data_IF_580631601291
#
_entry.id   IF_580631601291
#
_cell.length_a   1.000
_cell.length_b   1.000
_cell.length_c   1.000
_cell.angle_alpha   90.00
_cell.angle_beta   90.00
_cell.angle_gamma   90.00
#
_symmetry.space_group_name_H-M   'P 1'
#
loop_
_entity.id
_entity.type
_entity.pdbx_description
1 polymer ?
#
# COMPACT_ATOMS: atom_id res chain seq x y z
N UNK A 1 -2.45 9.20 -11.86
CA UNK A 1 -2.65 9.96 -13.42
C UNK A 1 -2.26 11.51 -13.41
N UNK A 2 -2.44 12.49 -12.68
CA UNK A 2 -2.34 13.90 -12.49
C UNK A 2 -0.91 14.07 -12.31
N UNK A 3 -0.46 13.20 -11.39
CA UNK A 3 1.53 13.54 -11.51
C UNK A 3 2.11 12.71 -12.47
N UNK A 4 1.54 11.82 -13.03
CA UNK A 4 2.37 11.41 -14.50
C UNK A 4 2.24 12.27 -15.38
N UNK A 5 0.76 13.01 -16.04
CA UNK A 5 0.99 13.86 -16.87
C UNK A 5 0.93 15.29 -16.68
N UNK A 6 0.95 15.88 -15.38
CA UNK A 6 1.59 17.50 -15.44
C UNK A 6 2.55 17.62 -14.92
N UNK A 7 3.42 18.87 -15.49
CA UNK A 7 4.61 19.15 -14.70
C UNK A 7 3.88 20.30 -13.86
N UNK A 8 4.26 20.66 -12.63
CA UNK A 8 3.49 21.68 -11.81
C UNK A 8 4.90 22.25 -11.13
N UNK A 9 4.78 23.40 -10.28
CA UNK A 9 5.54 23.65 -9.16
C UNK A 9 5.66 22.89 -7.97
N UNK A 10 6.53 22.18 -7.34
CA UNK A 10 6.54 21.56 -6.02
C UNK A 10 6.04 19.68 -6.30
N UNK A 11 5.96 19.46 -7.68
CA UNK A 11 5.52 17.75 -8.42
C UNK A 11 7.02 16.86 -7.51
N UNK A 12 7.90 17.18 -7.16
CA UNK A 12 9.37 16.31 -6.83
C UNK A 12 8.73 16.48 -5.09
N UNK A 13 8.55 17.84 -4.38
CA UNK A 13 8.36 17.76 -2.95
C UNK A 13 7.14 16.31 -2.84
N UNK A 14 6.26 16.23 -3.77
CA UNK A 14 5.31 15.70 -3.20
C UNK A 14 5.37 14.35 -3.68
N UNK A 15 6.29 14.22 -4.82
CA UNK A 15 7.02 12.71 -4.94
C UNK A 15 7.87 12.40 -3.92
N UNK A 16 8.95 13.10 -3.28
CA UNK A 16 9.57 13.03 -2.05
C UNK A 16 8.33 12.90 -0.74
N UNK A 17 7.71 13.47 -0.62
CA UNK A 17 6.94 12.45 0.50
C UNK A 17 6.41 11.23 0.29
N UNK A 18 5.71 10.66 -0.89
CA UNK A 18 4.96 10.10 -1.10
C UNK A 18 6.19 8.61 -0.57
N UNK A 19 7.69 8.69 -1.71
CA UNK A 19 8.64 8.42 -1.48
C UNK A 19 9.33 8.13 -0.22
N UNK A 20 9.00 8.90 0.86
CA UNK A 20 9.48 8.67 2.33
C UNK A 20 9.55 7.42 2.85
N UNK A 21 8.66 6.62 3.16
CA UNK A 21 8.71 5.21 3.71
C UNK A 21 9.37 4.20 3.28
N UNK A 22 9.75 4.33 1.98
CA UNK A 22 10.98 3.70 1.05
C UNK A 22 12.26 4.00 2.06
N UNK A 23 12.57 4.84 2.30
CA UNK A 23 14.06 5.22 3.06
C UNK A 23 13.74 5.00 4.93
N UNK A 24 12.93 5.55 5.03
CA UNK A 24 12.59 5.51 6.68
C UNK A 24 12.87 4.18 7.09
N UNK A 25 13.19 3.73 8.24
CA UNK A 25 13.34 2.42 8.89
C UNK A 25 11.72 2.13 9.50
N UNK A 26 11.22 1.41 9.66
CA UNK A 26 9.65 1.01 9.68
C UNK A 26 9.74 1.30 11.18
N UNK A 27 10.32 1.33 12.03
CA UNK A 27 10.40 1.85 13.10
C UNK A 27 10.26 3.50 13.80
N UNK A 28 10.96 4.42 12.67
CA UNK A 28 11.24 5.57 12.30
C UNK A 28 9.26 5.98 12.27
N UNK A 29 8.76 5.37 11.35
CA UNK A 29 7.57 5.55 10.64
C UNK A 29 6.47 5.55 11.48
N UNK A 30 6.67 4.17 12.12
CA UNK A 30 5.98 3.87 12.77
C UNK A 30 5.47 4.19 14.13
N UNK A 31 6.70 4.76 14.90
CA UNK A 31 6.60 5.94 15.78
C UNK A 31 6.19 7.08 15.69
N UNK A 32 6.65 7.68 14.63
CA UNK A 32 5.50 9.06 14.01
C UNK A 32 4.11 8.92 13.48
N UNK A 33 3.77 7.96 13.17
CA UNK A 33 2.34 7.72 13.04
C UNK A 33 1.75 7.24 14.10
N UNK A 34 2.39 6.53 15.37
CA UNK A 34 2.12 6.41 16.42
C UNK A 34 1.27 7.61 17.15
N UNK A 35 2.43 9.32 17.20
CA UNK A 35 2.78 9.68 17.58
C UNK A 35 1.08 10.84 16.91
N UNK A 36 1.46 10.41 15.79
CA UNK A 36 0.46 11.58 14.84
C UNK A 36 -1.78 11.17 14.80
N UNK A 37 -1.21 9.58 15.28
CA UNK A 37 -2.91 9.06 15.32
C UNK A 37 -2.93 8.75 16.78
N UNK A 38 -2.01 9.22 18.01
CA UNK A 38 -2.50 8.92 18.96
C UNK A 38 -3.75 10.11 19.21
N UNK A 39 -4.89 9.79 20.27
CA UNK A 39 -5.37 10.70 20.66
C UNK A 39 -4.82 11.96 21.69
N UNK A 40 -3.94 12.08 22.13
CA UNK A 40 -3.11 13.49 22.77
C UNK A 40 -2.94 14.32 21.22
N UNK A 41 -2.88 13.90 20.32
CA UNK A 41 -2.70 14.64 18.71
C UNK A 41 -3.93 15.74 18.36
N UNK A 42 -3.82 16.99 17.53
CA UNK A 42 -4.43 17.14 17.18
C UNK A 42 -5.30 16.57 16.01
N UNK A 43 -5.01 15.07 14.85
CA UNK A 43 -5.74 14.57 14.35
C UNK A 43 -6.69 13.75 15.32
N UNK A 44 -5.95 13.14 16.14
CA UNK A 44 -6.18 12.04 17.19
C UNK A 44 -7.42 12.42 17.66
N UNK A 45 -7.36 13.64 18.65
CA UNK A 45 -8.16 13.92 19.06
C UNK A 45 -9.64 14.56 18.63
N UNK A 46 -9.59 14.79 17.26
CA UNK A 46 -10.46 15.43 16.26
C UNK A 46 -11.19 13.72 16.25
N UNK A 47 -10.78 12.96 15.75
CA UNK A 47 -11.62 11.91 15.51
C UNK A 47 -12.49 11.31 16.82
N UNK A 48 -11.85 10.98 17.70
CA UNK A 48 -12.03 10.63 19.44
C UNK A 48 -13.11 11.77 19.70
N UNK A 49 -13.53 12.93 19.33
CA UNK A 49 -14.41 13.71 19.93
C UNK A 49 -15.33 13.64 18.88
N UNK A 50 -15.42 13.63 17.55
CA UNK A 50 -16.25 13.51 16.88
C UNK A 50 -16.84 12.43 16.46
N UNK A 51 -15.99 11.04 16.24
CA UNK A 51 -16.65 9.90 16.01
C UNK A 51 -16.18 9.22 17.35
N UNK A 52 -15.67 9.51 18.15
CA UNK A 52 -15.50 8.05 19.69
C UNK A 52 -14.59 7.56 18.87
N UNK A 53 -13.62 7.18 18.02
CA UNK A 53 -12.81 6.47 17.62
C UNK A 53 -11.32 7.03 17.53
N UNK A 54 -10.70 5.65 18.61
CA UNK A 54 -9.26 5.95 18.78
C UNK A 54 -8.80 5.14 17.60
N UNK A 55 -7.48 6.06 17.12
CA UNK A 55 -6.48 5.61 15.94
C UNK A 55 -5.16 4.56 15.68
N UNK A 56 -5.19 4.29 17.05
CA UNK A 56 -4.26 3.82 17.59
C UNK A 56 -4.45 2.27 18.76
N UNK A 57 -4.02 1.02 18.12
CA UNK A 57 -4.63 0.10 19.27
C UNK A 57 -6.33 -0.27 18.65
N UNK A 58 -6.17 0.06 17.50
CA UNK A 58 -7.60 -0.23 16.44
C UNK A 58 -7.34 -0.76 15.31
N UNK A 59 -8.14 -1.77 14.80
CA UNK A 59 -8.47 -1.88 13.33
C UNK A 59 -8.59 -0.84 12.23
N UNK A 60 -8.92 0.34 12.58
CA UNK A 60 -9.05 1.33 11.58
C UNK A 60 -8.03 2.43 11.54
N UNK A 61 -7.38 2.32 12.36
CA UNK A 61 -5.97 3.23 12.75
C UNK A 61 -4.73 2.39 11.91
N UNK A 62 -4.94 0.74 12.00
CA UNK A 62 -4.09 -0.31 11.31
C UNK A 62 -4.10 -0.16 10.05
N UNK A 63 -4.94 0.15 9.22
CA UNK A 63 -5.70 0.18 8.10
C UNK A 63 -5.23 1.73 7.84
N UNK A 64 -5.40 2.67 8.32
CA UNK A 64 -4.83 3.77 7.99
C UNK A 64 -3.32 4.02 8.01
N UNK A 65 -3.01 3.40 8.73
CA UNK A 65 -1.23 3.14 8.85
C UNK A 65 -0.60 2.09 7.50
N UNK A 66 -1.56 0.85 7.19
CA UNK A 66 -1.14 0.41 6.12
C UNK A 66 -1.17 1.02 4.29
N UNK A 67 -2.03 2.33 4.80
CA UNK A 67 -2.45 2.67 3.22
C UNK A 67 -0.84 3.71 3.37
N UNK A 68 -0.60 4.32 4.35
CA UNK A 68 0.35 5.48 4.55
C UNK A 68 1.39 4.54 4.14
N UNK A 69 2.19 3.37 4.72
CA UNK A 69 3.86 3.08 4.28
C UNK A 69 3.34 2.43 3.08
N UNK A 70 2.33 1.78 2.96
CA UNK A 70 2.49 0.78 1.60
C UNK A 70 2.39 2.12 0.47
N UNK A 71 1.59 3.23 0.83
CA UNK A 71 1.69 3.72 -0.45
C UNK A 71 2.88 4.38 -1.83
N UNK A 72 4.19 3.93 -1.69
CA UNK A 72 5.26 4.19 -2.52
C UNK A 72 5.07 2.78 -3.57
N UNK A 73 4.72 1.69 -2.91
CA UNK A 73 4.81 0.66 -3.60
C UNK A 73 3.57 0.74 -4.56
N UNK A 74 2.32 1.34 -4.39
CA UNK A 74 1.35 1.64 -5.11
C UNK A 74 1.34 2.28 -6.25
N UNK A 75 2.49 3.25 -5.63
CA UNK A 75 2.32 5.08 -6.58
C UNK A 75 3.86 4.48 -7.78
N UNK A 76 4.75 4.32 -7.13
CA UNK A 76 5.44 3.92 -8.50
C UNK A 76 5.42 3.29 -9.75
N UNK A 77 4.68 2.67 -9.43
CA UNK A 77 4.32 1.28 -10.78
C UNK A 77 3.43 2.18 -11.27
N UNK A 78 2.29 2.60 -10.77
CA UNK A 78 1.10 3.72 -11.45
C UNK A 78 1.58 4.54 -12.22
N UNK A 79 2.89 5.53 -11.70
CA UNK A 79 2.67 6.35 -12.05
C UNK A 79 3.96 6.54 -13.60
N UNK A 80 5.30 5.17 -12.93
CA UNK A 80 6.41 4.80 -14.45
C UNK A 80 4.97 3.87 -15.72
N UNK A 81 3.83 3.62 -15.16
CA UNK A 81 2.69 3.06 -16.54
C UNK A 81 2.20 4.01 -16.90
N UNK A 82 1.70 5.52 -16.29
CA UNK A 82 1.11 6.11 -16.81
C UNK A 82 2.20 7.22 -17.73
N UNK A 83 3.18 7.11 -17.20
CA UNK A 83 4.70 7.56 -18.06
C UNK A 83 4.36 7.30 -19.26
N UNK A 84 4.70 5.84 -19.65
CA UNK A 84 4.71 4.63 -20.65
C UNK A 84 3.81 5.42 -21.52
N UNK A 85 2.30 5.39 -21.60
CA UNK A 85 1.46 5.60 -22.16
C UNK A 85 1.93 6.87 -23.26
N UNK A 86 1.91 6.83 -24.73
CA UNK A 86 1.95 7.85 -25.62
C UNK A 86 1.53 9.02 -25.78
N UNK A 87 1.80 10.23 -25.85
CA UNK A 87 0.86 11.70 -25.84
C UNK A 87 0.14 11.30 -26.67
N UNK A 88 0.16 10.71 -27.91
CA UNK A 88 -0.98 10.64 -28.98
C UNK A 88 -2.24 10.38 -28.43
N UNK A 89 -2.08 9.04 -27.47
CA UNK A 89 -3.23 8.93 -27.31
C UNK A 89 -4.27 9.54 -26.54
N UNK A 90 -3.41 10.52 -25.64
CA UNK A 90 -4.40 11.40 -25.23
C UNK A 90 -5.04 12.75 -26.37
N UNK A 91 -4.10 13.41 -27.30
CA UNK A 91 -4.20 14.20 -28.33
C UNK A 91 -5.93 13.65 -28.65
N UNK A 92 -6.08 12.38 -29.09
CA UNK A 92 -6.73 11.73 -29.54
C UNK A 92 -8.20 11.83 -29.20
N UNK A 93 -8.16 11.80 -27.58
CA UNK A 93 -9.28 11.77 -26.94
C UNK A 93 -9.57 13.11 -26.76
N UNK A 94 -8.79 14.13 -26.61
CA UNK A 94 -8.80 15.77 -26.71
C UNK A 94 -9.81 16.04 -28.00
N UNK A 95 -9.00 15.74 -29.21
CA UNK A 95 -10.02 15.37 -30.14
C UNK A 95 -11.13 15.34 -30.44
N UNK A 96 -11.88 14.07 -29.56
CA UNK A 96 -12.75 13.74 -29.54
C UNK A 96 -13.72 14.40 -28.33
N UNK A 97 -12.85 15.13 -27.89
CA UNK A 97 -13.77 16.19 -26.99
C UNK A 97 -14.19 15.38 -25.41
N UNK A 98 -12.99 14.83 -25.57
CA UNK A 98 -13.19 13.63 -24.16
C UNK A 98 -12.76 14.33 -23.01
N UNK A 99 -13.61 14.43 -21.54
CA UNK A 99 -12.99 15.34 -20.71
C UNK A 99 -12.33 14.37 -19.37
N UNK A 100 -11.53 14.90 -18.51
CA UNK A 100 -10.33 14.11 -17.84
C UNK A 100 -10.72 12.29 -17.06
N UNK A 101 -11.97 12.53 -16.77
CA UNK A 101 -12.53 10.72 -16.14
C UNK A 101 -12.87 9.97 -17.29
N UNK A 102 -12.86 10.25 -18.56
CA UNK A 102 -13.38 9.38 -19.41
C UNK A 102 -12.08 9.13 -19.87
N UNK A 103 -10.90 9.93 -20.35
CA UNK A 103 -9.46 9.88 -20.55
C UNK A 103 -8.45 8.62 -19.22
N UNK A 104 -9.03 9.03 -18.23
CA UNK A 104 -8.68 8.19 -17.01
C UNK A 104 -9.54 6.60 -16.83
N UNK A 105 -11.00 6.78 -17.08
CA UNK A 105 -11.23 5.56 -16.77
C UNK A 105 -11.33 4.53 -17.76
N UNK A 106 -11.64 5.15 -19.43
CA UNK A 106 -11.47 4.34 -20.71
C UNK A 106 -10.60 4.28 -20.89
N UNK A 107 -9.16 4.64 -20.97
CA UNK A 107 -8.18 4.95 -22.03
C UNK A 107 -7.01 4.35 -20.78
N UNK A 108 -6.38 5.28 -20.04
CA UNK A 108 -5.45 5.16 -19.41
C UNK A 108 -5.33 4.15 -18.34
N UNK A 109 -6.59 4.15 -17.79
CA UNK A 109 -6.32 2.86 -16.93
C UNK A 109 -6.54 1.09 -17.30
N UNK A 110 -7.16 1.00 -18.31
CA UNK A 110 -6.99 -0.20 -18.98
C UNK A 110 -6.11 -0.03 -19.69
N UNK A 111 -5.02 0.98 -19.98
CA UNK A 111 -4.24 1.20 -21.03
C UNK A 111 -3.02 0.38 -19.83
N UNK A 112 -2.98 0.62 -18.69
CA UNK A 112 -2.06 0.40 -17.71
C UNK A 112 -1.87 -0.87 -16.64
N UNK A 113 -3.08 -1.83 -17.49
CA UNK A 113 -3.61 -3.13 -16.62
C UNK A 113 -2.48 -3.54 -16.06
N UNK A 114 -1.38 -3.82 -16.89
CA UNK A 114 -0.12 -4.66 -16.22
C UNK A 114 0.44 -3.81 -15.20
N UNK A 115 0.89 -2.56 -15.33
CA UNK A 115 1.76 -1.82 -14.10
C UNK A 115 0.49 -2.02 -13.16
N UNK A 116 -0.68 -1.99 -13.41
CA UNK A 116 -1.72 -1.75 -11.91
C UNK A 116 -1.49 -3.06 -11.15
N UNK A 117 -1.73 -4.20 -12.03
CA UNK A 117 -1.64 -5.37 -11.41
C UNK A 117 -0.05 -5.45 -10.38
N UNK A 118 0.91 -5.16 -11.46
CA UNK A 118 2.06 -5.22 -10.40
C UNK A 118 2.57 -4.36 -9.21
N UNK A 119 1.54 -3.35 -9.66
CA UNK A 119 1.12 -2.18 -8.31
C UNK A 119 0.86 -2.85 -7.12
N UNK A 120 -0.19 -3.64 -7.02
CA UNK A 120 -1.22 -4.16 -6.54
C UNK A 120 -0.55 -5.59 -5.91
N UNK A 121 0.00 -6.42 -6.98
CA UNK A 121 1.23 -7.32 -5.99
C UNK A 121 2.50 -7.21 -5.26
N UNK A 122 3.04 -6.04 -5.52
CA UNK A 122 4.16 -5.30 -4.66
C UNK A 122 3.41 -4.83 -3.36
N UNK A 123 2.55 -3.85 -3.50
CA UNK A 123 1.74 -3.59 -2.56
C UNK A 123 1.30 -4.70 -1.32
N UNK A 124 0.80 -5.51 -2.47
CA UNK A 124 0.24 -6.83 -1.23
C UNK A 124 1.37 -7.14 -0.42
N UNK A 125 2.49 -7.64 -1.34
CA UNK A 125 3.91 -8.32 -0.97
C UNK A 125 4.14 -7.55 0.57
N UNK A 126 4.62 -6.24 0.36
CA UNK A 126 4.85 -5.64 1.48
C UNK A 126 4.04 -5.23 2.10
N UNK A 127 2.56 -5.20 2.41
CA UNK A 127 1.63 -5.21 3.62
C UNK A 127 1.77 -6.18 4.12
N UNK A 128 1.70 -8.28 3.48
CA UNK A 128 1.93 -9.13 4.20
C UNK A 128 3.54 -9.16 4.83
N UNK A 129 4.70 -8.42 4.44
CA UNK A 129 5.74 -8.65 4.97
C UNK A 129 6.00 -7.81 6.04
N UNK A 130 5.31 -6.27 6.56
CA UNK A 130 5.34 -5.15 7.36
C UNK A 130 4.94 -5.89 8.54
N UNK A 131 5.65 -5.47 9.55
CA UNK A 131 6.18 -5.86 10.92
C UNK A 131 6.28 -4.76 12.00
N UNK A 132 6.92 -3.90 11.70
CA UNK A 132 8.31 -2.71 12.25
C UNK A 132 6.75 -1.58 12.61
N UNK A 133 5.84 -1.21 11.72
CA UNK A 133 5.10 -0.44 11.61
C UNK A 133 4.06 -0.43 12.45
N UNK A 134 3.48 -1.71 12.32
CA UNK A 134 2.19 -2.05 12.63
C UNK A 134 2.62 -2.63 13.95
N UNK A 135 3.75 -3.37 14.46
CA UNK A 135 4.05 -3.69 15.72
C UNK A 135 3.69 -2.32 16.71
N UNK A 136 4.44 -1.34 16.55
CA UNK A 136 4.34 -0.24 16.86
C UNK A 136 2.76 0.54 16.99
N UNK A 137 1.90 0.93 15.92
CA UNK A 137 0.37 0.92 15.85
C UNK A 137 -0.30 0.14 16.66
N UNK A 138 -0.23 -1.12 17.08
CA UNK A 138 -0.86 -1.90 17.59
C UNK A 138 -1.44 -2.91 17.26
N UNK A 139 -0.63 -3.47 16.54
CA UNK A 139 -1.31 -4.82 15.51
C UNK A 139 -1.19 -6.52 16.75
N UNK A 140 -0.76 -5.89 18.05
CA UNK A 140 -0.49 -6.99 18.82
C UNK A 140 -1.58 -6.76 20.22
N UNK A 141 -3.03 -6.25 19.59
CA UNK A 141 -4.21 -6.22 20.81
C UNK A 141 -5.31 -7.29 20.29
N UNK A 142 -4.58 -8.40 21.45
CA UNK A 142 -5.23 -9.46 21.35
C UNK A 142 -7.13 -9.40 20.96
N UNK A 143 -7.43 -10.95 19.99
CA UNK A 143 -8.56 -11.16 19.40
C UNK A 143 -8.99 -9.92 18.69
N UNK A 144 -8.41 -8.68 18.46
CA UNK A 144 -9.13 -7.90 17.73
C UNK A 144 -7.68 -7.56 16.11
N UNK A 145 -6.52 -7.16 16.62
CA UNK A 145 -5.84 -6.68 15.56
C UNK A 145 -4.52 -7.32 15.31
N UNK A 146 -4.31 -9.04 15.77
CA UNK A 146 -3.35 -9.37 16.24
C UNK A 146 -2.42 -10.05 14.35
N UNK A 147 -1.89 -9.80 14.07
CA UNK A 147 -1.01 -9.89 13.14
C UNK A 147 -0.34 -11.31 12.73
N UNK A 148 -0.45 -11.72 11.41
CA UNK A 148 0.59 -13.12 11.83
C UNK A 148 1.91 -13.15 11.78
N UNK A 149 2.23 -11.58 11.21
CA UNK A 149 3.84 -11.37 11.23
C UNK A 149 3.98 -11.17 12.75
N UNK A 150 3.07 -10.85 13.77
CA UNK A 150 3.02 -10.19 14.75
C UNK A 150 3.38 -11.49 16.11
N UNK A 151 2.38 -12.67 15.95
CA UNK A 151 2.22 -13.82 16.35
C UNK A 151 3.54 -15.24 16.02
N UNK A 152 3.49 -14.74 15.02
CA UNK A 152 5.26 -15.06 14.69
C UNK A 152 6.54 -14.88 15.37
N UNK A 153 6.32 -13.41 15.82
CA UNK A 153 7.48 -12.80 16.64
C UNK A 153 7.39 -13.38 18.50
N UNK A 154 5.97 -12.84 18.59
CA UNK A 154 5.46 -13.40 20.16
C UNK A 154 6.20 -14.84 20.47
N UNK A 155 5.67 -16.06 19.24
CA UNK A 155 6.34 -17.04 19.70
C UNK A 155 7.68 -17.44 19.85
N UNK A 156 8.54 -16.60 19.26
CA UNK A 156 9.50 -16.81 18.90
C UNK A 156 10.27 -15.98 19.97
N UNK A 157 10.03 -14.74 20.74
CA UNK A 157 10.01 -14.90 21.94
C UNK A 157 9.57 -15.58 23.20
N UNK A 158 8.69 -15.95 23.06
CA UNK A 158 8.33 -16.75 24.19
C UNK A 158 9.01 -18.73 24.44
N UNK A 159 10.02 -18.52 23.26
CA UNK A 159 10.48 -19.91 23.00
C UNK A 159 9.75 -20.59 22.22
N UNK A 160 8.54 -20.54 22.22
CA UNK A 160 7.55 -21.47 21.80
C UNK A 160 7.50 -21.96 20.05
N UNK A 161 8.90 -22.70 20.03
CA UNK A 161 9.37 -22.85 18.19
C UNK A 161 8.31 -23.40 17.75
N UNK A 162 7.52 -24.60 18.39
CA UNK A 162 6.68 -25.33 17.75
C UNK A 162 5.32 -24.53 17.11
N UNK A 163 4.91 -23.63 17.31
CA UNK A 163 3.70 -22.56 17.17
C UNK A 163 4.47 -21.81 15.98
N UNK A 164 5.96 -21.08 16.48
CA UNK A 164 6.92 -20.24 15.35
C UNK A 164 6.64 -20.81 13.89
N UNK A 165 7.04 -22.16 13.67
CA UNK A 165 7.49 -22.96 12.78
C UNK A 165 5.46 -22.98 12.00
N UNK A 166 4.44 -22.75 12.77
CA UNK A 166 3.25 -23.46 12.31
C UNK A 166 3.05 -22.26 11.56
N UNK A 167 2.73 -21.01 12.08
CA UNK A 167 2.32 -19.60 11.81
C UNK A 167 3.58 -19.07 10.66
N UNK A 168 4.74 -19.77 10.57
CA UNK A 168 5.55 -19.43 9.32
C UNK A 168 5.33 -20.11 7.85
N UNK A 169 5.60 -21.34 8.73
CA UNK A 169 4.64 -22.14 7.14
C UNK A 169 3.41 -21.98 6.48
N UNK A 170 2.72 -21.58 7.21
CA UNK A 170 1.25 -20.98 6.77
C UNK A 170 1.45 -19.62 5.83
N UNK A 171 1.59 -18.84 6.63
CA UNK A 171 2.05 -17.88 6.18
C UNK A 171 3.26 -17.31 4.86
N UNK A 172 4.35 -17.83 4.89
CA UNK A 172 5.24 -18.78 3.47
C UNK A 172 3.82 -19.14 2.33
N UNK A 173 3.42 -20.54 2.57
CA UNK A 173 2.61 -21.07 1.95
C UNK A 173 1.62 -20.35 1.29
N UNK A 174 1.04 -19.42 1.87
CA UNK A 174 -0.26 -18.54 1.71
C UNK A 174 0.01 -17.46 0.81
N UNK A 175 1.66 -16.86 1.40
CA UNK A 175 2.27 -15.21 0.37
C UNK A 175 2.60 -16.44 -0.77
N UNK A 176 3.35 -16.90 -0.96
CA UNK A 176 3.66 -18.29 -1.96
C UNK A 176 2.49 -18.28 -3.24
N UNK A 177 1.62 -18.56 -2.89
CA UNK A 177 0.32 -19.19 -3.21
C UNK A 177 -0.55 -17.62 -3.68
N UNK A 178 -0.60 -16.88 -3.25
CA UNK A 178 -0.87 -14.94 -3.62
C UNK A 178 -0.08 -15.10 -4.55
N UNK A 179 1.14 -14.65 -4.42
CA UNK A 179 2.19 -14.05 -5.20
C UNK A 179 2.29 -15.00 -6.76
N UNK A 180 1.71 -16.54 -6.71
CA UNK A 180 2.14 -17.69 -7.77
C UNK A 180 0.24 -17.18 -8.77
N UNK A 181 -0.42 -17.04 -7.92
CA UNK A 181 -1.77 -16.91 -8.59
C UNK A 181 -1.69 -15.25 -9.64
N UNK A 182 -1.13 -14.51 -8.61
CA UNK A 182 -0.88 -13.13 -8.97
C UNK A 182 -0.02 -12.55 -10.42
N UNK A 183 1.19 -14.03 -10.55
CA UNK A 183 1.68 -14.13 -12.11
C UNK A 183 1.49 -14.82 -12.48
N UNK A 184 0.73 -15.39 -12.58
CA UNK A 184 -0.43 -16.18 -13.71
C UNK A 184 -1.24 -15.24 -14.32
N UNK A 185 -2.17 -14.51 -13.50
CA UNK A 185 -3.59 -13.83 -13.87
C UNK A 185 -2.29 -12.24 -15.12
N UNK A 186 -1.17 -12.10 -14.33
CA UNK A 186 -0.33 -11.18 -15.61
C UNK A 186 0.24 -11.67 -16.40
N UNK A 187 0.86 -12.86 -16.19
CA UNK A 187 1.33 -13.55 -17.54
C UNK A 187 0.04 -13.22 -18.66
N UNK A 188 -0.66 -14.26 -18.47
CA UNK A 188 -1.91 -14.28 -19.38
C UNK A 188 -2.32 -12.91 -19.97
N UNK A 189 -2.21 -11.87 -19.58
CA UNK A 189 -2.52 -10.65 -20.35
C UNK A 189 -2.04 -9.87 -21.50
N UNK A 190 0.05 -10.46 -21.09
CA UNK A 190 0.88 -9.82 -21.64
C UNK A 190 1.18 -10.45 -23.21
N UNK A 191 0.48 -11.81 -23.51
CA UNK A 191 0.35 -12.60 -24.30
C UNK A 191 -0.96 -12.58 -25.22
N UNK A 192 -1.49 -11.27 -24.79
CA UNK A 192 -2.65 -11.21 -25.71
C UNK A 192 -2.75 -9.51 -26.65
N UNK A 193 -1.62 -8.90 -26.11
CA UNK A 193 -1.07 -7.57 -26.69
C UNK A 193 0.05 -7.77 -27.55
N UNK A 194 1.23 -8.48 -27.84
CA UNK A 194 2.44 -8.48 -28.77
C UNK A 194 1.34 -9.64 -29.64
#
# INVERSE_FOLDING_TARGET
FFMARKNFRGKSVIESIISLPLVLPPSVLGFYLLVFLSPYSVLGEFFDKHFGLRLVFNFSGLVIASCIYSLPFMFSPLVSGFRSLPRSLFWACDSLGKGYFSKLFRVALPAIRHSLLSALVICFAHTMGEFGVVLMIGGSVSEQTKVASIAIYEATETLDFAQAHAYSALMLLFSFAVLLIMHFLGAKGAKTQA
#
